data_IF_231703753785
#
_entry.id   IF_231703753785
#
_cell.length_a   1.000
_cell.length_b   1.000
_cell.length_c   1.000
_cell.angle_alpha   90.00
_cell.angle_beta   90.00
_cell.angle_gamma   90.00
#
_symmetry.space_group_name_H-M   'P 1'
#
loop_
_entity.id
_entity.type
_entity.pdbx_description
1 polymer ?
#
# COMPACT_ATOMS: atom_id res chain seq x y z
N UNK A 1 24.95 20.45 -9.04
CA UNK A 1 23.65 20.21 -8.76
C UNK A 1 22.87 18.96 -8.86
N UNK A 2 23.59 18.01 -9.51
CA UNK A 2 23.15 16.68 -9.02
C UNK A 2 23.93 15.51 -8.16
N UNK A 3 24.60 16.28 -7.61
CA UNK A 3 25.75 15.23 -6.49
C UNK A 3 24.70 15.76 -4.88
N UNK A 4 24.64 17.24 -4.79
CA UNK A 4 23.78 17.93 -4.05
C UNK A 4 22.15 17.26 -3.36
N UNK A 5 20.88 16.96 -4.78
CA UNK A 5 19.58 15.96 -5.21
C UNK A 5 20.50 14.80 -4.80
N UNK A 6 21.68 14.00 -5.01
CA UNK A 6 21.41 12.95 -4.55
C UNK A 6 21.87 12.26 -3.18
N UNK A 7 23.03 13.32 -2.60
CA UNK A 7 22.64 13.44 -0.82
C UNK A 7 22.02 13.53 -0.25
N UNK A 8 20.91 14.49 -0.54
CA UNK A 8 19.47 14.62 0.04
C UNK A 8 18.88 13.23 0.11
N UNK A 9 18.66 12.79 -1.15
CA UNK A 9 17.50 11.81 -1.45
C UNK A 9 18.34 10.60 -0.37
N UNK A 10 19.55 10.38 -0.66
CA UNK A 10 20.46 9.14 0.45
C UNK A 10 19.89 9.73 1.85
N UNK A 11 20.46 10.68 2.38
CA UNK A 11 20.46 11.49 3.77
C UNK A 11 18.55 11.49 4.15
N UNK A 12 17.56 11.64 3.23
CA UNK A 12 16.72 11.09 3.35
C UNK A 12 16.06 9.55 3.94
N UNK A 13 16.13 8.67 2.85
CA UNK A 13 16.49 7.35 2.95
C UNK A 13 17.32 6.62 4.23
N UNK A 14 18.60 6.56 4.14
CA UNK A 14 19.17 6.41 5.19
C UNK A 14 18.71 6.95 6.76
N UNK A 15 18.32 8.17 6.62
CA UNK A 15 17.93 8.77 8.10
C UNK A 15 16.12 8.06 8.55
N UNK A 16 15.70 7.49 7.76
CA UNK A 16 14.15 6.90 7.88
C UNK A 16 14.62 6.31 8.22
N UNK A 17 15.11 4.66 7.57
CA UNK A 17 15.62 3.40 8.14
C UNK A 17 16.53 3.85 9.89
N UNK A 18 17.41 4.57 9.68
CA UNK A 18 17.94 4.19 10.62
C UNK A 18 16.95 5.01 12.35
N UNK A 19 15.55 5.85 11.73
CA UNK A 19 15.01 6.25 12.49
C UNK A 19 13.73 4.92 12.94
N UNK A 20 13.56 4.66 11.86
CA UNK A 20 12.85 3.07 12.61
C UNK A 20 13.64 1.87 13.12
N UNK A 21 14.67 1.88 12.93
CA UNK A 21 15.46 1.00 13.55
C UNK A 21 15.58 1.02 14.93
N UNK A 22 15.73 2.36 15.74
CA UNK A 22 15.71 3.52 16.66
C UNK A 22 14.48 2.68 17.99
N UNK A 23 13.25 3.54 16.96
CA UNK A 23 12.16 3.28 17.49
C UNK A 23 11.72 2.07 17.46
N UNK A 24 11.91 0.73 16.89
CA UNK A 24 11.69 -0.42 17.05
C UNK A 24 11.91 -1.21 18.18
N UNK A 25 13.57 -0.60 18.21
CA UNK A 25 14.54 -0.87 19.59
C UNK A 25 13.59 -0.76 20.61
N UNK A 26 13.66 0.43 20.91
CA UNK A 26 12.81 1.21 22.11
C UNK A 26 11.35 0.98 22.30
N UNK A 27 10.89 0.41 21.18
CA UNK A 27 9.30 0.09 21.68
C UNK A 27 9.60 -1.45 21.81
N UNK A 28 10.03 -2.14 21.01
CA UNK A 28 10.23 -3.47 21.40
C UNK A 28 10.93 -3.89 22.52
N UNK A 29 11.76 -3.35 23.20
CA UNK A 29 12.15 -3.89 24.59
C UNK A 29 11.82 -3.38 25.50
N UNK A 30 10.56 -1.92 25.49
CA UNK A 30 10.12 -1.76 26.73
C UNK A 30 8.62 -2.64 26.82
N UNK A 31 7.75 -3.38 25.37
CA UNK A 31 6.43 -3.89 25.16
C UNK A 31 7.54 -5.21 24.93
N UNK A 32 8.33 -5.88 25.56
CA UNK A 32 8.71 -7.10 25.24
C UNK A 32 8.41 -7.91 24.13
N UNK A 33 8.04 -7.53 22.96
CA UNK A 33 7.59 -7.72 21.52
C UNK A 33 7.98 -7.21 20.77
N UNK A 34 7.42 -7.97 19.53
CA UNK A 34 7.87 -6.57 18.82
C UNK A 34 6.92 -5.71 17.62
N UNK A 35 7.43 -4.62 18.21
CA UNK A 35 6.58 -3.36 17.91
C UNK A 35 6.84 -2.93 16.38
N UNK A 36 6.36 -2.69 15.54
CA UNK A 36 6.44 -1.79 14.06
C UNK A 36 5.69 -0.42 14.23
N UNK A 37 6.64 0.82 14.66
CA UNK A 37 6.00 2.05 14.89
C UNK A 37 6.31 2.99 13.02
N UNK A 38 5.08 3.85 13.05
CA UNK A 38 4.89 4.81 12.50
C UNK A 38 3.55 4.42 11.42
N UNK A 39 3.68 5.21 10.21
CA UNK A 39 1.91 4.92 9.15
C UNK A 39 2.34 3.67 8.27
N UNK A 40 4.16 3.37 7.80
CA UNK A 40 3.97 2.61 6.87
C UNK A 40 4.17 1.17 7.49
N UNK A 41 4.56 0.08 6.68
CA UNK A 41 4.64 -1.24 7.02
C UNK A 41 6.01 -1.98 7.21
N UNK A 42 6.68 -1.03 6.38
CA UNK A 42 8.18 -1.46 5.81
C UNK A 42 9.15 -0.87 6.72
N UNK A 43 10.34 -1.06 6.96
CA UNK A 43 11.45 -0.47 8.03
C UNK A 43 11.76 0.83 7.63
N UNK A 44 10.62 2.13 7.43
CA UNK A 44 11.72 3.53 7.80
C UNK A 44 10.26 4.32 8.10
N UNK A 45 10.77 5.04 8.76
CA UNK A 45 9.79 6.49 9.80
C UNK A 45 9.95 7.48 8.30
N UNK A 46 9.19 7.98 7.69
CA UNK A 46 9.05 9.20 6.65
C UNK A 46 9.62 10.50 8.04
N UNK A 47 8.89 10.34 8.89
CA UNK A 47 9.21 11.31 9.53
C UNK A 47 10.55 11.89 10.08
N UNK A 48 11.88 10.50 10.11
CA UNK A 48 12.73 10.93 10.64
C UNK A 48 13.86 11.29 9.45
N UNK A 49 13.09 10.69 8.29
CA UNK A 49 13.86 11.03 7.06
C UNK A 49 13.84 12.69 7.02
N UNK A 50 12.54 13.29 6.85
CA UNK A 50 12.42 14.56 6.65
C UNK A 50 13.03 15.33 8.21
N UNK A 51 12.71 14.65 8.88
CA UNK A 51 13.62 15.66 10.33
C UNK A 51 14.82 15.77 10.22
N UNK A 52 15.29 14.90 9.65
CA UNK A 52 17.16 14.81 9.38
C UNK A 52 17.69 16.06 8.35
N UNK A 53 16.63 15.70 7.33
CA UNK A 53 16.75 16.73 6.29
C UNK A 53 16.85 18.39 6.63
N UNK A 54 15.57 18.46 7.80
CA UNK A 54 15.05 19.87 8.08
C UNK A 54 16.11 19.95 9.43
N UNK A 55 16.71 19.43 10.05
CA UNK A 55 17.56 19.56 11.37
C UNK A 55 19.11 19.68 10.26
N UNK A 56 19.41 19.27 9.32
CA UNK A 56 20.72 19.57 8.15
C UNK A 56 20.38 20.73 7.78
N UNK A 57 19.30 21.58 7.18
CA UNK A 57 19.02 22.73 6.75
C UNK A 57 19.15 23.83 7.79
N UNK A 58 18.26 23.70 8.84
CA UNK A 58 18.79 24.35 9.89
C UNK A 58 20.00 24.25 10.56
N UNK A 59 21.01 23.76 10.66
CA UNK A 59 22.32 23.32 11.40
C UNK A 59 22.94 24.15 10.04
N UNK A 60 22.89 24.17 8.76
CA UNK A 60 23.25 24.79 7.62
C UNK A 60 23.60 26.32 7.88
N UNK A 61 21.99 26.79 7.98
CA UNK A 61 21.71 28.42 8.44
C UNK A 61 22.30 28.41 9.28
N UNK A 62 22.47 28.31 10.57
CA UNK A 62 22.23 28.80 11.67
C UNK A 62 23.30 28.11 12.44
N UNK A 63 24.58 27.48 11.94
CA UNK A 63 25.76 27.67 12.09
C UNK A 63 26.89 28.64 12.74
N UNK A 64 26.84 28.79 13.92
CA UNK A 64 27.70 29.68 14.81
C UNK A 64 26.63 30.72 15.17
N UNK A 65 25.11 30.72 15.10
CA UNK A 65 24.72 31.92 15.88
C UNK A 65 24.38 31.41 17.38
N UNK A 66 24.37 32.47 18.13
CA UNK A 66 23.69 32.10 19.71
C UNK A 66 22.84 30.76 19.72
N UNK A 67 23.32 30.05 20.70
CA UNK A 67 22.82 28.84 21.40
C UNK A 67 20.81 29.17 21.40
N UNK A 68 20.77 30.63 22.32
CA UNK A 68 19.05 30.36 22.65
C UNK A 68 18.45 30.71 21.02
N UNK A 69 19.33 31.30 19.90
CA UNK A 69 18.29 30.98 18.71
C UNK A 69 18.31 29.69 18.20
N UNK A 70 19.07 28.40 18.37
CA UNK A 70 19.18 27.59 17.83
C UNK A 70 18.05 26.58 18.91
N UNK A 71 18.16 26.76 20.03
CA UNK A 71 16.95 26.17 21.19
C UNK A 71 15.53 26.50 20.44
N UNK A 72 15.43 27.92 19.88
CA UNK A 72 14.16 28.34 18.77
C UNK A 72 13.95 27.51 17.59
N UNK A 73 14.64 27.75 16.96
CA UNK A 73 14.40 27.10 15.60
C UNK A 73 14.49 25.44 15.85
N UNK A 74 15.43 25.04 16.35
CA UNK A 74 15.28 23.13 16.91
C UNK A 74 13.47 23.22 17.58
N UNK A 75 13.46 24.08 18.60
CA UNK A 75 11.81 23.54 18.69
C UNK A 75 10.93 24.21 17.62
N UNK A 76 10.62 25.30 17.00
CA UNK A 76 10.00 25.16 16.13
C UNK A 76 9.89 24.07 14.66
N UNK A 77 10.82 23.76 14.65
CA UNK A 77 11.40 22.69 13.46
C UNK A 77 10.83 21.58 13.71
N UNK A 78 11.52 21.17 14.70
CA UNK A 78 10.97 19.22 15.59
C UNK A 78 9.85 19.22 16.20
N UNK A 79 9.15 20.43 16.41
CA UNK A 79 7.61 20.42 17.31
C UNK A 79 7.22 20.20 15.41
N UNK A 80 6.82 21.65 14.84
CA UNK A 80 6.01 22.12 13.62
C UNK A 80 5.96 20.36 13.09
N UNK A 81 7.16 19.77 12.63
CA UNK A 81 7.62 18.73 11.61
C UNK A 81 6.32 17.64 12.50
N UNK A 82 6.52 17.26 13.94
CA UNK A 82 5.53 16.07 15.07
C UNK A 82 4.28 16.72 14.73
N UNK A 83 3.58 17.84 15.09
CA UNK A 83 2.40 18.29 14.88
C UNK A 83 2.16 18.38 13.04
N UNK A 84 2.80 18.65 12.17
CA UNK A 84 2.30 18.33 10.73
C UNK A 84 2.13 16.96 10.55
N UNK A 85 3.10 16.00 10.69
CA UNK A 85 2.77 14.66 10.49
C UNK A 85 1.36 14.31 11.32
N UNK A 86 1.79 14.53 12.20
CA UNK A 86 0.57 14.30 13.31
C UNK A 86 -0.97 14.56 12.60
N UNK A 87 -1.25 15.63 12.28
CA UNK A 87 -2.09 15.94 11.35
C UNK A 87 -2.35 15.48 10.37
N UNK A 88 -1.55 15.37 9.33
CA UNK A 88 -1.76 14.39 8.17
C UNK A 88 -2.10 12.93 8.56
N UNK A 89 -1.39 12.45 9.04
CA UNK A 89 -1.79 11.06 9.79
C UNK A 89 -3.34 11.11 10.25
N UNK A 90 -3.59 11.73 10.56
CA UNK A 90 -5.03 11.93 11.36
C UNK A 90 -6.34 12.25 10.27
N UNK A 91 -5.88 13.09 9.72
CA UNK A 91 -6.63 13.04 8.39
C UNK A 91 -7.15 13.07 6.98
N UNK A 92 -5.46 12.14 7.22
CA UNK A 92 -5.38 11.35 5.60
C UNK A 92 -5.71 10.12 5.78
N UNK A 93 -5.32 9.43 6.79
CA UNK A 93 -5.29 8.23 7.06
C UNK A 93 -5.32 7.67 8.27
N UNK A 94 -7.06 8.37 8.49
CA UNK A 94 -7.30 7.80 10.28
C UNK A 94 -6.70 7.35 11.41
N UNK A 95 -5.22 7.73 10.85
CA UNK A 95 -4.47 6.97 11.83
C UNK A 95 -3.63 7.66 13.34
N UNK A 96 -3.88 7.54 14.47
CA UNK A 96 -2.96 7.90 15.67
C UNK A 96 -1.63 7.28 15.94
N UNK A 97 -0.72 8.28 15.34
CA UNK A 97 0.68 7.69 15.23
C UNK A 97 1.48 7.96 17.46
N UNK A 98 0.75 8.70 17.50
CA UNK A 98 0.73 8.86 18.89
C UNK A 98 0.00 9.51 19.63
N UNK A 99 0.17 9.73 21.07
CA UNK A 99 -1.16 10.76 21.73
C UNK A 99 -0.57 10.62 22.79
N UNK A 100 -0.80 12.20 23.23
CA UNK A 100 -0.32 13.42 24.02
C UNK A 100 -1.45 13.82 25.02
N UNK A 101 -2.65 13.31 25.03
CA UNK A 101 -3.70 14.11 26.00
C UNK A 101 -3.67 13.85 26.85
N UNK A 102 -2.86 12.81 27.79
CA UNK A 102 -2.41 12.79 29.19
C UNK A 102 -1.55 13.93 29.63
N UNK A 103 -0.70 14.47 28.75
CA UNK A 103 0.55 15.30 29.42
C UNK A 103 -0.28 16.72 28.87
N UNK A 104 0.77 17.57 30.13
CA UNK A 104 0.58 18.61 30.87
C UNK A 104 0.80 19.73 29.43
N UNK A 105 0.46 21.21 29.05
CA UNK A 105 0.36 21.77 28.08
C UNK A 105 0.64 21.15 26.52
N UNK A 106 -0.47 19.83 25.73
CA UNK A 106 -0.92 19.25 25.34
C UNK A 106 -1.60 20.19 24.64
N UNK A 107 -1.40 20.13 23.02
CA UNK A 107 -2.31 20.25 21.88
C UNK A 107 -2.71 19.56 20.85
N UNK A 108 -4.33 19.45 21.56
CA UNK A 108 -5.40 17.86 21.07
C UNK A 108 -4.56 17.18 20.70
N UNK A 109 -3.63 16.31 21.75
CA UNK A 109 -3.01 15.46 22.16
C UNK A 109 -1.64 14.97 20.95
N UNK A 110 -1.17 15.63 20.10
CA UNK A 110 -0.56 15.71 18.91
C UNK A 110 0.82 16.27 19.48
N UNK A 111 1.04 17.56 20.23
CA UNK A 111 2.50 17.92 20.60
C UNK A 111 1.92 18.12 21.75
N UNK A 112 3.28 18.27 22.40
CA UNK A 112 3.16 18.95 24.03
C UNK A 112 4.46 19.01 24.53
N UNK A 113 4.60 19.81 25.47
CA UNK A 113 5.33 21.06 25.88
C UNK A 113 7.05 20.17 26.10
N UNK A 114 6.27 18.81 27.03
CA UNK A 114 7.85 17.89 27.68
C UNK A 114 7.99 17.15 26.38
N UNK A 115 7.80 16.77 25.39
CA UNK A 115 7.92 16.06 24.13
C UNK A 115 8.82 17.03 23.34
N UNK A 116 8.45 18.00 23.47
CA UNK A 116 9.60 19.60 22.59
C UNK A 116 10.48 19.57 23.17
N UNK A 117 10.81 19.65 24.41
CA UNK A 117 11.86 19.87 24.79
C UNK A 117 12.85 18.51 24.58
N UNK A 118 12.44 17.27 24.71
CA UNK A 118 13.25 16.44 24.19
C UNK A 118 13.61 16.36 22.81
N UNK A 119 12.84 16.76 21.77
CA UNK A 119 13.14 17.01 20.69
C UNK A 119 14.41 17.72 20.21
N UNK A 120 14.48 19.08 21.26
CA UNK A 120 15.74 20.09 21.00
C UNK A 120 16.78 19.14 21.56
N UNK A 121 16.43 18.39 22.90
CA UNK A 121 17.71 17.88 22.81
C UNK A 121 18.65 16.99 22.16
N UNK A 122 17.78 16.07 21.12
CA UNK A 122 17.80 15.44 20.30
C UNK A 122 18.38 16.37 19.19
N UNK A 123 17.90 17.21 18.68
CA UNK A 123 18.28 17.86 17.68
C UNK A 123 20.14 18.50 17.79
N UNK A 124 20.35 19.16 18.91
CA UNK A 124 22.02 19.30 19.42
C UNK A 124 22.57 18.06 19.28
N UNK A 125 21.95 17.21 19.95
CA UNK A 125 22.76 15.50 19.87
C UNK A 125 22.89 15.00 18.30
N UNK A 126 22.07 15.32 17.73
CA UNK A 126 22.11 15.17 16.18
C UNK A 126 23.22 15.93 15.90
N UNK A 127 23.26 17.09 15.56
CA UNK A 127 24.09 18.56 15.37
C UNK A 127 25.48 18.11 15.82
N UNK A 128 25.77 17.34 16.71
CA UNK A 128 26.94 17.30 17.87
C UNK A 128 27.91 16.01 17.24
N UNK A 129 26.68 15.07 17.47
CA UNK A 129 27.41 13.51 17.85
C UNK A 129 26.93 12.85 16.33
N UNK A 130 25.77 13.12 15.43
CA UNK A 130 25.18 12.07 14.64
C UNK A 130 26.35 12.77 12.86
N UNK A 131 25.87 14.13 13.18
CA UNK A 131 25.84 14.95 11.92
C UNK A 131 27.37 14.75 11.51
N UNK A 132 28.35 15.12 11.90
CA UNK A 132 30.04 14.79 11.75
C UNK A 132 30.11 13.57 11.24
N UNK A 133 29.88 12.20 11.88
CA UNK A 133 30.36 11.05 11.41
C UNK A 133 29.55 10.75 10.11
N UNK A 134 28.13 11.30 9.95
CA UNK A 134 27.43 10.82 8.97
C UNK A 134 27.69 11.41 7.58
N UNK A 135 28.22 12.82 7.85
CA UNK A 135 28.92 13.41 6.77
C UNK A 135 30.71 13.32 6.70
N UNK A 136 30.83 12.28 7.35
CA UNK A 136 32.56 11.35 7.08
C UNK A 136 31.81 10.24 5.92
N UNK A 137 30.94 9.09 6.29
CA UNK A 137 30.23 8.61 5.73
C UNK A 137 29.61 9.25 4.13
N UNK A 138 29.10 9.96 4.36
CA UNK A 138 27.98 10.86 3.08
C UNK A 138 29.84 10.94 2.23
N UNK A 139 30.21 11.45 2.42
CA UNK A 139 31.68 11.93 1.67
C UNK A 139 32.60 10.88 1.08
N UNK A 140 32.78 9.59 1.61
CA UNK A 140 33.48 8.09 0.97
C UNK A 140 32.41 7.60 0.58
N UNK A 141 31.04 7.34 0.54
CA UNK A 141 29.78 6.60 -0.67
C UNK A 141 30.02 6.93 -1.93
N UNK A 142 30.31 6.16 -2.72
CA UNK A 142 30.08 6.96 -4.72
C UNK A 142 28.86 7.21 -5.06
N UNK A 143 28.66 8.13 -6.03
CA UNK A 143 27.33 8.54 -6.42
C UNK A 143 26.88 7.20 -6.75
N UNK A 144 27.39 6.03 -7.20
CA UNK A 144 26.41 4.72 -7.66
C UNK A 144 25.99 4.41 -6.78
N UNK A 145 26.50 4.58 -5.30
CA UNK A 145 26.14 3.54 -4.11
C UNK A 145 24.70 4.40 -3.48
N UNK A 146 25.05 5.80 -3.58
CA UNK A 146 23.93 6.78 -3.10
C UNK A 146 22.47 6.45 -3.67
N UNK A 147 22.83 6.78 -5.11
CA UNK A 147 21.65 6.24 -6.16
C UNK A 147 21.02 5.15 -6.23
N UNK A 148 21.82 3.61 -6.21
CA UNK A 148 21.56 2.32 -6.12
C UNK A 148 20.62 2.45 -4.69
N UNK A 149 21.02 2.81 -3.52
CA UNK A 149 20.62 2.87 -1.95
C UNK A 149 19.03 3.85 -2.22
N UNK A 150 19.25 4.78 -3.02
CA UNK A 150 17.71 5.97 -2.56
C UNK A 150 16.88 5.34 -3.77
N UNK A 151 17.13 4.81 -4.47
CA UNK A 151 16.18 4.03 -5.54
C UNK A 151 15.61 2.85 -5.46
N UNK A 152 16.51 1.95 -4.84
CA UNK A 152 15.71 0.85 -4.38
C UNK A 152 15.02 0.97 -3.11
N UNK A 153 15.22 1.90 -2.23
CA UNK A 153 14.55 2.07 -0.92
C UNK A 153 13.27 3.17 -1.33
N UNK A 154 13.59 3.79 -2.48
CA UNK A 154 12.34 4.65 -2.66
C UNK A 154 11.12 3.75 -3.38
N UNK A 155 11.37 2.84 -4.31
CA UNK A 155 10.57 1.78 -4.54
C UNK A 155 9.54 1.26 -3.42
N UNK A 156 10.73 0.88 -2.84
CA UNK A 156 10.06 -0.37 -1.78
C UNK A 156 8.83 0.80 -0.64
N UNK A 157 9.96 1.78 -0.58
CA UNK A 157 8.52 2.77 0.47
C UNK A 157 7.38 2.99 -0.52
N UNK A 158 7.68 3.46 -1.75
CA UNK A 158 6.35 3.55 -2.54
C UNK A 158 5.10 3.00 -2.81
N UNK A 159 5.72 1.58 -3.06
CA UNK A 159 4.61 0.79 -3.00
C UNK A 159 4.18 0.62 -1.65
N UNK A 160 4.76 0.42 -0.38
CA UNK A 160 4.08 0.49 0.76
C UNK A 160 2.87 1.84 1.16
N UNK A 161 3.50 2.87 0.58
CA UNK A 161 3.07 4.33 0.51
C UNK A 161 1.11 3.90 -0.36
N UNK A 162 1.60 3.73 -1.11
CA UNK A 162 0.68 2.77 -2.42
C UNK A 162 -0.54 2.23 -1.45
N UNK A 163 -0.08 1.18 -1.03
CA UNK A 163 -0.63 0.20 -0.41
C UNK A 163 -1.42 1.16 0.89
N UNK A 164 -0.69 1.38 1.80
CA UNK A 164 -1.53 1.83 2.77
C UNK A 164 -2.28 3.05 2.78
N UNK A 165 -2.19 4.01 1.67
CA UNK A 165 -3.14 4.91 0.86
C UNK A 165 -4.18 4.50 0.45
N UNK A 166 -4.60 3.45 -0.37
CA UNK A 166 -5.54 2.83 -0.96
C UNK A 166 -6.34 1.85 0.01
N UNK A 167 -5.73 1.45 1.47
CA UNK A 167 -6.39 0.89 2.13
C UNK A 167 -7.08 1.80 3.09
N UNK A 168 -6.56 2.83 3.26
CA UNK A 168 -7.25 3.80 4.20
C UNK A 168 -8.30 4.54 3.07
N UNK A 169 -7.88 4.83 1.96
CA UNK A 169 -8.65 5.50 0.84
C UNK A 169 -10.12 4.43 0.68
N UNK A 170 -9.77 2.86 0.62
CA UNK A 170 -11.13 2.28 0.92
C UNK A 170 -11.60 1.64 2.53
N UNK A 171 -11.12 2.23 3.00
CA UNK A 171 -11.70 1.94 4.35
C UNK A 171 -13.34 2.39 4.75
N UNK A 172 -13.72 1.34 4.78
CA UNK A 172 -15.15 1.20 5.17
C UNK A 172 -15.73 0.87 6.44
N UNK A 173 -16.92 1.95 7.43
CA UNK A 173 -17.60 1.37 8.04
C UNK A 173 -17.47 -0.35 8.21
N UNK A 174 -17.73 -0.80 9.17
CA UNK A 174 -18.59 -2.22 9.59
C UNK A 174 -19.84 -2.50 8.67
N UNK A 175 -20.83 -1.36 8.90
CA UNK A 175 -21.95 -1.25 8.22
C UNK A 175 -21.83 -0.76 6.89
N UNK A 176 -21.18 0.40 6.02
CA UNK A 176 -21.07 -0.38 4.82
C UNK A 176 -20.11 -1.01 4.07
N UNK A 177 -19.54 -1.62 5.24
CA UNK A 177 -18.74 -3.30 4.05
C UNK A 177 -19.72 -4.13 4.18
N UNK A 178 -20.92 -4.59 5.00
CA UNK A 178 -21.88 -5.05 4.96
C UNK A 178 -23.13 -4.87 3.84
N UNK A 179 -22.78 -3.72 3.63
CA UNK A 179 -24.13 -3.17 2.67
C UNK A 179 -23.52 -3.28 1.33
N UNK A 180 -22.32 -2.92 1.10
CA UNK A 180 -21.56 -2.76 -0.10
C UNK A 180 -21.21 -4.55 -0.71
N UNK A 181 -20.78 -5.43 0.46
CA UNK A 181 -20.51 -7.09 0.27
C UNK A 181 -22.25 -7.42 -0.54
N UNK A 182 -23.62 -6.70 0.25
CA UNK A 182 -24.41 -7.29 -0.33
C UNK A 182 -24.50 -7.00 -1.50
N UNK A 183 -24.49 -5.85 -1.81
CA UNK A 183 -24.99 -4.99 -3.30
C UNK A 183 -23.75 -5.86 -3.76
N UNK A 184 -22.63 -5.88 -4.10
CA UNK A 184 -21.91 -6.78 -4.70
C UNK A 184 -22.26 -8.19 -5.10
N UNK A 185 -23.09 -9.07 -4.07
CA UNK A 185 -23.20 -10.08 -4.25
C UNK A 185 -24.47 -10.31 -4.77
N UNK A 186 -24.98 -9.27 -4.93
CA UNK A 186 -26.41 -9.44 -5.62
C UNK A 186 -26.17 -9.18 -7.37
N UNK A 187 -25.51 -8.22 -7.37
CA UNK A 187 -25.48 -8.22 -8.78
C UNK A 187 -24.03 -8.98 -9.45
N UNK A 188 -23.23 -9.64 -8.75
CA UNK A 188 -22.48 -10.64 -9.30
C UNK A 188 -23.20 -12.24 -9.32
N UNK A 189 -23.72 -12.43 -8.45
CA UNK A 189 -24.87 -14.10 -8.60
C UNK A 189 -24.66 -14.51 -9.65
N UNK A 190 -26.02 -13.27 -10.84
CA UNK A 190 -26.21 -13.80 -12.15
C UNK A 190 -25.08 -14.54 -12.66
N UNK A 191 -23.80 -13.91 -13.10
CA UNK A 191 -22.64 -14.79 -13.71
C UNK A 191 -22.19 -15.70 -12.73
N UNK A 192 -22.17 -15.41 -10.94
CA UNK A 192 -21.12 -16.53 -10.85
C UNK A 192 -22.44 -17.94 -10.99
N UNK A 193 -23.68 -17.89 -10.99
CA UNK A 193 -23.91 -19.17 -11.22
C UNK A 193 -23.96 -19.65 -12.33
N UNK A 194 -23.34 -18.74 -13.59
CA UNK A 194 -22.92 -19.67 -14.87
C UNK A 194 -21.78 -20.55 -14.43
N UNK A 195 -22.31 -21.85 -15.15
CA UNK A 195 -21.06 -23.20 -15.32
C UNK A 195 -19.84 -22.62 -16.02
N UNK A 196 -20.07 -21.88 -17.27
CA UNK A 196 -18.87 -21.35 -17.37
C UNK A 196 -18.26 -20.49 -16.49
N UNK A 197 -18.13 -19.60 -15.79
CA UNK A 197 -17.68 -18.23 -14.55
C UNK A 197 -16.78 -19.91 -13.52
N UNK A 198 -17.64 -20.81 -13.21
CA UNK A 198 -17.96 -21.52 -11.84
C UNK A 198 -16.60 -22.88 -12.71
N UNK A 199 -16.55 -22.87 -14.10
CA UNK A 199 -15.56 -23.86 -14.81
C UNK A 199 -14.55 -22.83 -14.44
N UNK A 200 -14.07 -22.08 -14.59
CA UNK A 200 -12.62 -21.37 -14.05
C UNK A 200 -11.69 -21.66 -12.74
N UNK A 201 -12.67 -22.29 -11.56
CA UNK A 201 -11.70 -22.98 -10.48
C UNK A 201 -11.13 -24.15 -11.05
N UNK A 202 -11.46 -24.88 -12.00
CA UNK A 202 -10.90 -26.01 -12.29
C UNK A 202 -9.30 -25.31 -13.28
N UNK A 203 -9.39 -23.81 -13.13
CA UNK A 203 -7.99 -23.45 -13.99
C UNK A 203 -6.92 -22.65 -12.95
N UNK A 204 -5.78 -23.19 -12.46
CA UNK A 204 -4.67 -22.21 -11.68
C UNK A 204 -4.50 -21.08 -12.93
N UNK A 205 -4.26 -20.31 -11.85
CA UNK A 205 -3.53 -18.70 -12.07
C UNK A 205 -1.95 -18.35 -11.70
N UNK A 206 -2.12 -17.67 -10.14
CA UNK A 206 -0.87 -17.55 -9.77
C UNK A 206 -0.56 -18.62 -8.31
N UNK A 207 0.30 -19.02 -8.09
CA UNK A 207 0.79 -19.66 -6.74
C UNK A 207 -0.39 -20.10 -5.87
N UNK A 208 -1.22 -21.04 -6.55
CA UNK A 208 -2.13 -21.72 -5.47
C UNK A 208 -3.46 -21.18 -5.76
N UNK A 209 -3.70 -20.26 -6.22
CA UNK A 209 -5.11 -19.59 -6.73
C UNK A 209 -5.60 -20.11 -7.62
N UNK A 210 -6.87 -20.12 -7.87
CA UNK A 210 -7.56 -20.19 -9.19
C UNK A 210 -7.78 -19.53 -10.08
N UNK A 211 -8.15 -19.21 -10.93
CA UNK A 211 -8.52 -17.84 -12.26
C UNK A 211 -10.53 -18.28 -11.92
N UNK A 212 -10.81 -18.41 -11.24
CA UNK A 212 -12.17 -18.06 -10.08
C UNK A 212 -11.60 -17.12 -9.35
N UNK A 213 -10.77 -17.40 -8.50
CA UNK A 213 -10.71 -16.63 -7.03
C UNK A 213 -9.95 -14.74 -7.33
N UNK A 214 -8.88 -15.48 -8.49
CA UNK A 214 -8.86 -13.87 -9.43
C UNK A 214 -9.55 -12.86 -10.01
N UNK A 215 -10.64 -13.81 -11.15
CA UNK A 215 -11.29 -12.72 -11.16
C UNK A 215 -12.83 -12.54 -10.12
N UNK A 216 -13.15 -12.99 -9.32
CA UNK A 216 -13.89 -12.67 -7.90
C UNK A 216 -12.82 -11.37 -7.27
N UNK A 217 -11.79 -11.83 -6.75
CA UNK A 217 -11.23 -10.78 -6.23
C UNK A 217 -10.68 -9.55 -7.15
N UNK A 218 -10.35 -9.05 -8.26
CA UNK A 218 -10.51 -8.25 -8.96
C UNK A 218 -12.06 -7.40 -9.22
N UNK A 219 -12.87 -7.81 -9.39
CA UNK A 219 -14.36 -7.70 -9.60
C UNK A 219 -14.63 -6.97 -7.82
N UNK A 220 -14.31 -7.23 -6.75
CA UNK A 220 -14.46 -7.06 -5.61
C UNK A 220 -13.80 -6.07 -5.78
N UNK A 221 -13.07 -5.95 -5.62
CA UNK A 221 -12.17 -4.32 -5.33
C UNK A 221 -12.20 -3.30 -6.63
N UNK A 222 -12.17 -3.70 -7.62
CA UNK A 222 -12.59 -2.92 -8.88
C UNK A 222 -14.21 -1.89 -8.46
N UNK A 223 -15.06 -2.99 -7.84
CA UNK A 223 -16.39 -2.38 -7.24
C UNK A 223 -16.26 -1.74 -6.49
N UNK A 224 -15.43 -1.84 -5.05
CA UNK A 224 -15.30 -0.58 -3.88
C UNK A 224 -14.32 0.40 -4.86
N UNK A 225 -13.48 0.26 -5.55
CA UNK A 225 -13.20 1.44 -6.39
C UNK A 225 -14.12 2.39 -6.95
N UNK A 226 -14.97 1.47 -7.51
CA UNK A 226 -16.27 1.93 -8.54
C UNK A 226 -17.12 3.05 -7.60
N UNK A 227 -17.50 2.63 -6.36
CA UNK A 227 -18.62 2.79 -5.55
C UNK A 227 -18.16 4.27 -4.80
N UNK A 228 -16.39 4.23 -4.89
CA UNK A 228 -15.82 5.56 -4.11
C UNK A 228 -15.73 6.49 -5.45
N UNK A 229 -15.43 6.32 -6.66
CA UNK A 229 -15.56 6.84 -7.80
C UNK A 229 -17.34 7.24 -8.45
N UNK A 230 -18.03 7.24 -7.81
CA UNK A 230 -19.53 6.52 -8.20
C UNK A 230 -19.51 6.46 -9.57
N UNK A 231 -18.87 5.19 -10.17
CA UNK A 231 -19.13 4.91 -11.47
C UNK A 231 -19.90 3.54 -11.43
N UNK A 232 -20.14 3.12 -12.89
CA UNK A 232 -20.45 2.18 -12.81
C UNK A 232 -20.51 0.76 -12.70
N UNK A 233 -20.92 0.26 -11.62
CA UNK A 233 -20.42 -0.75 -10.77
C UNK A 233 -21.21 -2.14 -10.69
N UNK A 234 -22.06 -2.43 -11.85
CA UNK A 234 -22.44 -3.03 -12.44
C UNK A 234 -21.83 -3.55 -13.35
N UNK A 235 -21.32 -2.69 -14.33
CA UNK A 235 -20.47 -2.96 -15.92
C UNK A 235 -19.05 -3.61 -15.03
N UNK A 236 -18.63 -2.61 -13.90
CA UNK A 236 -17.51 -2.98 -13.73
C UNK A 236 -17.44 -4.48 -12.76
N UNK A 237 -18.21 -5.23 -11.90
CA UNK A 237 -18.46 -6.65 -11.69
C UNK A 237 -18.78 -7.43 -12.66
N UNK A 238 -19.87 -6.93 -13.75
CA UNK A 238 -20.09 -8.24 -14.73
C UNK A 238 -18.24 -8.13 -15.91
N UNK A 239 -17.81 -7.03 -16.03
CA UNK A 239 -16.60 -6.85 -16.76
C UNK A 239 -15.75 -7.39 -16.54
N UNK A 240 -15.47 -7.09 -14.86
CA UNK A 240 -14.50 -7.82 -13.97
C UNK A 240 -14.36 -9.51 -14.25
N UNK A 241 -16.11 -9.99 -13.79
CA UNK A 241 -15.64 -11.46 -13.89
C UNK A 241 -15.66 -12.20 -15.04
N UNK A 242 -15.32 -11.47 -16.09
CA UNK A 242 -15.57 -11.77 -17.42
C UNK A 242 -14.13 -12.00 -18.35
N UNK A 243 -13.08 -11.07 -17.36
CA UNK A 243 -11.97 -10.43 -18.44
C UNK A 243 -11.21 -11.37 -18.62
N UNK A 244 -11.14 -12.66 -17.45
CA UNK A 244 -10.10 -13.47 -17.86
C UNK A 244 -11.01 -15.14 -17.93
N UNK A 245 -12.29 -14.72 -18.93
CA UNK A 245 -12.91 -16.16 -19.41
C UNK A 245 -12.19 -16.80 -20.25
N UNK A 246 -11.21 -17.44 -19.79
CA UNK A 246 -10.68 -18.80 -20.79
C UNK A 246 -10.40 -19.96 -20.07
N UNK A 247 -10.00 -21.38 -20.88
CA UNK A 247 -9.96 -22.53 -20.80
C UNK A 247 -8.59 -23.20 -20.21
N UNK A 248 -7.74 -22.80 -20.64
CA UNK A 248 -6.62 -23.56 -20.70
C UNK A 248 -5.55 -22.73 -19.86
N UNK A 249 -4.54 -23.61 -19.65
CA UNK A 249 -3.47 -23.48 -19.01
C UNK A 249 -2.24 -22.74 -19.44
N UNK A 250 -2.19 -21.49 -19.26
CA UNK A 250 -1.57 -20.15 -20.08
C UNK A 250 -0.11 -21.20 -19.97
N UNK A 251 0.53 -21.26 -19.02
CA UNK A 251 1.87 -22.32 -19.48
C UNK A 251 2.09 -23.51 -19.95
N UNK A 252 0.96 -24.01 -20.66
CA UNK A 252 1.51 -24.86 -20.84
C UNK A 252 0.83 -24.75 -22.22
N UNK A 253 -0.47 -24.34 -22.59
CA UNK A 253 -1.04 -24.76 -23.67
C UNK A 253 -1.86 -23.06 -24.14
N UNK A 254 -2.21 -23.34 -25.19
CA UNK A 254 -3.12 -22.16 -25.86
C UNK A 254 -2.08 -21.37 -26.95
N UNK A 255 -2.72 -20.03 -26.87
CA UNK A 255 -1.76 -19.20 -27.95
C UNK A 255 -0.80 -18.71 -27.53
N UNK A 256 0.17 -18.49 -28.76
CA UNK A 256 1.82 -17.76 -28.93
C UNK A 256 0.88 -16.03 -28.35
N UNK A 257 2.06 -15.28 -27.53
CA UNK A 257 1.60 -13.86 -27.32
C UNK A 257 0.83 -14.07 -26.44
N UNK A 258 0.20 -14.82 -25.73
CA UNK A 258 -1.20 -14.99 -24.27
C UNK A 258 -1.67 -13.85 -24.41
N UNK A 259 -0.61 -12.72 -23.41
CA UNK A 259 -0.90 -11.40 -22.82
C UNK A 259 -1.84 -10.67 -23.92
N UNK A 260 -1.13 -10.70 -25.22
CA UNK A 260 -1.80 -10.15 -26.31
C UNK A 260 -3.30 -10.48 -27.02
N UNK A 261 -3.53 -11.69 -26.33
CA UNK A 261 -4.58 -12.71 -27.58
C UNK A 261 -5.68 -12.65 -26.43
N UNK A 262 -5.31 -13.01 -25.11
CA UNK A 262 -6.19 -13.50 -24.36
C UNK A 262 -7.53 -12.77 -23.98
N UNK A 263 -7.39 -11.41 -24.08
CA UNK A 263 -8.54 -10.58 -23.72
C UNK A 263 -9.41 -10.22 -24.83
N UNK A 264 -9.18 -11.16 -25.82
CA UNK A 264 -9.68 -11.41 -27.23
C UNK A 264 -10.64 -12.52 -27.67
N UNK A 265 -10.05 -13.49 -26.85
CA UNK A 265 -10.20 -15.02 -26.55
C UNK A 265 -11.40 -14.39 -25.03
N UNK A 266 -11.32 -13.97 -24.18
CA UNK A 266 -12.06 -14.08 -23.03
C UNK A 266 -13.69 -13.12 -23.35
N UNK A 267 -13.25 -11.98 -24.49
CA UNK A 267 -14.28 -11.35 -24.58
C UNK A 267 -14.96 -12.35 -26.04
N UNK A 268 -14.86 -12.75 -26.92
CA UNK A 268 -15.35 -13.86 -27.42
C UNK A 268 -15.93 -15.01 -26.47
N UNK A 269 -16.02 -15.27 -25.47
CA UNK A 269 -16.36 -15.95 -24.75
C UNK A 269 -17.61 -15.81 -23.84
N UNK A 270 -17.10 -14.14 -23.35
CA UNK A 270 -18.03 -13.49 -22.61
C UNK A 270 -19.34 -13.49 -23.48
N UNK A 271 -19.17 -12.97 -24.64
CA UNK A 271 -20.11 -12.38 -25.73
C UNK A 271 -20.94 -13.88 -25.64
N UNK A 272 -20.94 -14.91 -26.05
CA UNK A 272 -21.81 -16.57 -25.70
C UNK A 272 -22.31 -16.84 -24.46
N UNK A 273 -21.86 -16.10 -23.43
CA UNK A 273 -22.39 -16.80 -22.04
C UNK A 273 -24.00 -15.61 -21.37
N UNK A 274 -23.37 -14.20 -22.21
CA UNK A 274 -24.22 -13.23 -22.04
C UNK A 274 -24.48 -11.49 -22.87
N UNK A 275 -25.14 -11.37 -22.59
CA UNK A 275 -25.16 -9.68 -23.73
C UNK A 275 -24.63 -9.16 -22.73
N UNK A 276 -23.44 -7.93 -23.76
CA UNK A 276 -22.40 -6.97 -22.90
C UNK A 276 -22.64 -5.81 -23.13
N UNK A 277 -22.68 -4.71 -22.87
CA UNK A 277 -22.69 -3.56 -22.88
C UNK A 277 -21.11 -2.72 -23.81
N UNK A 278 -21.52 -1.83 -24.18
CA UNK A 278 -19.97 -1.36 -25.12
C UNK A 278 -18.80 -1.18 -24.14
N UNK A 279 -19.36 -0.56 -22.41
CA UNK A 279 -18.10 -0.64 -21.77
C UNK A 279 -18.11 -2.20 -21.02
N UNK A 280 -18.63 -2.74 -20.79
CA UNK A 280 -18.00 -4.31 -20.18
C UNK A 280 -16.90 -5.13 -21.21
N UNK A 281 -17.68 -4.82 -22.91
CA UNK A 281 -16.46 -5.19 -23.79
C UNK A 281 -15.43 -4.89 -23.57
N UNK A 282 -15.46 -3.62 -23.56
CA UNK A 282 -14.21 -2.25 -23.44
C UNK A 282 -13.01 -2.84 -21.83
N UNK A 283 -13.46 -3.51 -21.17
CA UNK A 283 -13.16 -3.74 -19.44
C UNK A 283 -12.53 -5.01 -20.10
N UNK A 284 -13.58 -6.46 -20.62
CA UNK A 284 -12.68 -7.38 -20.95
C UNK A 284 -11.11 -7.37 -22.23
N UNK A 285 -11.89 -6.00 -23.03
CA UNK A 285 -10.88 -6.58 -23.96
C UNK A 285 -9.30 -5.73 -23.75
N UNK A 286 -9.53 -4.61 -22.37
CA UNK A 286 -8.73 -3.17 -22.28
C UNK A 286 -8.18 -4.10 -20.91
N UNK A 287 -8.30 -4.74 -20.06
CA UNK A 287 -8.05 -4.62 -19.00
C UNK A 287 -6.11 -5.15 -18.54
N UNK A 288 -5.76 -5.64 -20.03
CA UNK A 288 -4.18 -5.51 -20.02
C UNK A 288 -3.44 -4.55 -20.01
N UNK A 289 -4.12 -3.42 -20.55
CA UNK A 289 -3.76 -1.77 -20.46
C UNK A 289 -2.10 -1.85 -19.36
N UNK A 290 -1.06 -1.26 -19.86
CA UNK A 290 -0.56 -0.65 -20.78
C UNK A 290 0.42 -2.12 -21.72
N UNK A 291 0.15 -3.42 -21.70
CA UNK A 291 0.41 -4.28 -22.12
C UNK A 291 -0.58 -4.54 -23.49
N UNK A 292 -1.70 -3.70 -23.91
CA UNK A 292 -2.03 -3.87 -24.73
C UNK A 292 -2.54 -2.68 -24.90
N UNK A 293 -1.66 -2.46 -26.01
CA UNK A 293 -1.38 -1.11 -26.19
C UNK A 293 -2.21 0.19 -26.74
N UNK A 294 -3.48 -0.52 -26.66
CA UNK A 294 -4.67 0.63 -26.87
C UNK A 294 -5.68 0.86 -25.46
N UNK A 295 -5.51 2.07 -25.17
CA UNK A 295 -6.02 2.77 -23.29
C UNK A 295 -7.30 2.50 -23.42
N UNK A 296 -7.45 2.05 -22.33
CA UNK A 296 -8.93 1.99 -22.24
C UNK A 296 -10.05 2.97 -22.44
N UNK A 297 -11.27 2.95 -22.28
CA UNK A 297 -12.10 3.93 -23.24
C UNK A 297 -12.94 4.80 -21.76
N UNK A 298 -13.29 3.90 -20.71
CA UNK A 298 -14.05 4.39 -20.01
C UNK A 298 -12.85 3.80 -18.46
N UNK A 299 -13.96 4.76 -17.68
CA UNK A 299 -12.70 4.86 -16.14
C UNK A 299 -12.97 3.40 -15.56
N UNK A 300 -13.77 2.67 -15.70
CA UNK A 300 -14.40 1.61 -15.12
C UNK A 300 -13.46 0.59 -15.99
N UNK A 301 -12.97 0.90 -17.17
CA UNK A 301 -12.36 -0.39 -17.48
C UNK A 301 -10.72 -0.18 -17.33
N UNK A 302 -10.21 1.31 -16.75
CA UNK A 302 -8.90 1.83 -15.92
C UNK A 302 -8.94 1.23 -14.56
N UNK A 303 -10.01 1.11 -14.15
CA UNK A 303 -10.31 1.11 -13.01
C UNK A 303 -9.84 -0.61 -12.64
N UNK A 304 -10.66 -1.13 -13.23
CA UNK A 304 -10.43 -2.69 -13.56
C UNK A 304 -8.92 -3.40 -14.23
N UNK A 305 -8.20 -2.60 -15.01
CA UNK A 305 -6.57 -2.79 -14.97
C UNK A 305 -6.09 -2.35 -14.45
N UNK A 306 -5.90 -1.69 -13.62
CA UNK A 306 -5.13 -1.55 -12.33
C UNK A 306 -5.65 -2.01 -11.55
N UNK A 307 -6.52 -2.47 -11.24
CA UNK A 307 -6.77 -3.75 -9.74
C UNK A 307 -6.39 -5.10 -10.87
N UNK A 308 -6.58 -5.50 -11.52
CA UNK A 308 -6.45 -6.69 -12.00
C UNK A 308 -4.68 -6.99 -11.71
N UNK A 309 -4.08 -5.68 -12.33
CA UNK A 309 -2.26 -5.76 -12.44
C UNK A 309 -1.99 -5.56 -10.83
N UNK A 310 -2.58 -5.00 -10.17
CA UNK A 310 -2.13 -5.13 -8.62
C UNK A 310 -2.46 -6.46 -8.26
N UNK A 311 -3.75 -7.32 -8.16
CA UNK A 311 -3.62 -8.33 -7.93
C UNK A 311 -3.08 -9.14 -8.32
N UNK A 312 -2.55 -9.66 -10.07
CA UNK A 312 -1.31 -10.62 -10.04
C UNK A 312 -0.40 -10.22 -9.78
N UNK A 313 0.44 -8.97 -9.68
CA UNK A 313 1.63 -8.18 -8.72
C UNK A 313 2.02 -8.74 -7.22
N UNK A 314 0.47 -8.85 -7.01
CA UNK A 314 0.63 -8.91 -4.85
C UNK A 314 0.63 -10.45 -5.34
N UNK A 315 -0.46 -11.42 -6.02
CA UNK A 315 -0.46 -12.51 -5.84
C UNK A 315 1.33 -13.40 -6.18
N UNK A 316 1.87 -12.57 -7.33
CA UNK A 316 3.30 -13.12 -7.56
C UNK A 316 4.58 -12.73 -5.91
N UNK A 317 3.91 -12.12 -5.15
CA UNK A 317 5.20 -11.01 -4.06
C UNK A 317 4.48 -11.96 -2.70
N UNK A 318 3.15 -12.53 -2.82
CA UNK A 318 2.64 -13.17 -1.38
C UNK A 318 3.11 -14.84 -1.55
N UNK A 319 4.52 -14.94 -0.58
CA UNK A 319 5.00 -16.46 0.36
C UNK A 319 3.74 -16.75 1.04
N UNK A 320 2.80 -17.56 0.11
CA UNK A 320 2.38 -18.10 1.64
C UNK A 320 2.82 -18.97 1.92
N UNK A 321 3.43 -19.35 3.36
CA UNK A 321 3.78 -20.21 4.40
C UNK A 321 2.42 -21.04 4.02
N UNK A 322 2.72 -22.20 3.63
CA UNK A 322 2.08 -23.22 3.84
C UNK A 322 2.42 -23.99 5.28
N UNK A 323 1.47 -23.58 6.08
CA UNK A 323 1.50 -24.67 7.53
C UNK A 323 0.94 -25.67 7.17
N UNK A 324 1.89 -27.11 7.89
CA UNK A 324 1.90 -27.99 8.79
C UNK A 324 0.36 -28.32 8.94
N UNK A 325 -0.51 -29.16 8.29
CA UNK A 325 -1.65 -29.33 8.96
C UNK A 325 -1.24 -30.30 10.25
N UNK A 326 -2.27 -29.87 11.29
CA UNK A 326 -2.18 -30.23 12.43
C UNK A 326 -3.62 -31.43 12.25
N UNK A 327 -3.86 -32.94 12.69
CA UNK A 327 -4.24 -33.53 12.20
C UNK A 327 -5.68 -33.00 12.79
N UNK A 328 -6.85 -32.82 12.72
CA UNK A 328 -8.24 -32.64 13.12
C UNK A 328 -8.79 -34.10 14.35
N UNK A 329 -8.77 -33.15 15.32
CA UNK A 329 -9.52 -33.97 16.78
C UNK A 329 -11.22 -33.93 16.09
N UNK A 330 -11.58 -34.81 15.94
CA UNK A 330 -13.38 -34.87 15.94
C UNK A 330 -13.69 -34.72 17.42
N UNK A 331 -14.65 -33.76 17.35
CA UNK A 331 -15.35 -33.65 18.60
C UNK A 331 -17.17 -32.63 18.42
N UNK A 332 -17.96 -33.42 18.00
CA UNK A 332 -19.44 -32.77 17.73
C UNK A 332 -19.85 -31.54 18.66
N UNK A 333 -20.15 -30.44 18.15
CA UNK A 333 -21.72 -29.84 18.62
C UNK A 333 -21.36 -28.54 17.72
N UNK A 334 -23.15 -28.49 17.17
CA UNK A 334 -23.50 -27.51 16.58
C UNK A 334 -23.32 -25.91 17.07
N UNK A 335 -23.21 -24.93 16.01
CA UNK A 335 -24.00 -23.75 15.77
C UNK A 335 -23.51 -22.84 14.65
N UNK A 336 -24.44 -23.21 13.93
CA UNK A 336 -24.64 -21.97 12.51
C UNK A 336 -23.77 -20.07 13.02
N UNK A 337 -23.29 -19.98 12.58
CA UNK A 337 -22.91 -18.32 11.47
C UNK A 337 -22.02 -18.88 10.71
N UNK A 338 -22.01 -19.30 9.76
CA UNK A 338 -20.66 -19.79 8.34
C UNK A 338 -21.15 -19.09 7.19
N UNK A 339 -20.40 -17.68 7.12
CA UNK A 339 -20.24 -16.99 5.57
C UNK A 339 -19.18 -17.77 4.95
N UNK A 340 -19.80 -17.52 3.50
CA UNK A 340 -19.26 -18.41 2.56
C UNK A 340 -18.18 -19.74 2.48
N UNK A 341 -19.41 -20.51 1.93
CA UNK A 341 -18.94 -21.81 1.35
C UNK A 341 -19.97 -22.70 0.55
N UNK A 342 -20.33 -22.37 -0.83
CA UNK A 342 -20.39 -23.40 -2.06
C UNK A 342 -20.03 -22.48 -3.13
#
# INVERSE_FOLDING_TARGET
MKIYILNLLFSFFFFSILGWILEVSYRSFRDKRFINPGLLKGPYLIIYGTGALILMGVVSLFQGSHVLTRVLVYFLATTGLELISGLIARFFFHAHLWDYSDQRFNFRGHICLKFSIYWILIAFAFEYFILPPYQGLLTHLSPLAKGGFSTITFLIMFVDFLAVSINSFLHMTPEEKVFSEAQFINSARPLLELPEIERLSQYKHHRGKTRLDHVKEVAYLSFLWGKRFSLDCDAIIRGALLHDLFYYDWLREGPRLHGFRHPGISLKNARRITPLSKKEEDIIKKHMWPLTIVPPRYMESLVVSLVDTFCSVRDYMSIKRYGKTEPVETTDTDSKTAVWKR
#
